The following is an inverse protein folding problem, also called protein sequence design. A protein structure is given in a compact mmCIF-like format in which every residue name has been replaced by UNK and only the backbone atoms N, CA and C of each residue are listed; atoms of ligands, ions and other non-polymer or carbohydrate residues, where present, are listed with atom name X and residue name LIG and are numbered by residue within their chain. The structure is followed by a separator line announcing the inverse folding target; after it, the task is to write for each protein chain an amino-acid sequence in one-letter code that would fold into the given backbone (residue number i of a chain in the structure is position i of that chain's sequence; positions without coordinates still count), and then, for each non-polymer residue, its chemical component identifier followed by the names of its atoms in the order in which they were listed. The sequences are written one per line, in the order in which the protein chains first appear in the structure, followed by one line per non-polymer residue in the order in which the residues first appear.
data_IF_777996722027
#
_entry.id   IF_777996722027
#
_cell.length_a   1.000
_cell.length_b   1.000
_cell.length_c   1.000
_cell.angle_alpha   90.00
_cell.angle_beta   90.00
_cell.angle_gamma   90.00
#
_symmetry.space_group_name_H-M   'P 1'
#
loop_
_entity.id
_entity.type
_entity.pdbx_description
1 polymer ?
#
# COMPACT_ATOMS: atom_id res chain seq x y z
N UNK A 1 -8.93 -11.29 -30.97
CA UNK A 1 -7.33 -10.20 -31.97
C UNK A 1 -6.97 -10.39 -30.83
N UNK A 2 -5.79 -10.82 -31.23
CA UNK A 2 -4.67 -10.51 -29.95
C UNK A 2 -3.94 -9.26 -30.50
N UNK A 3 -3.71 -8.69 -29.82
CA UNK A 3 -3.19 -7.31 -29.71
C UNK A 3 -1.79 -7.56 -28.91
N UNK A 4 -1.05 -7.92 -29.18
CA UNK A 4 0.65 -7.68 -28.10
C UNK A 4 1.00 -7.19 -27.30
N UNK A 5 1.07 -7.58 -25.79
CA UNK A 5 1.99 -7.03 -25.05
C UNK A 5 3.28 -7.08 -25.85
N UNK A 6 4.12 -5.94 -25.48
CA UNK A 6 5.26 -5.97 -26.15
C UNK A 6 6.21 -6.71 -25.41
N UNK A 7 7.07 -7.49 -25.63
CA UNK A 7 7.56 -8.46 -24.90
C UNK A 7 9.16 -7.17 -24.17
N UNK A 8 8.49 -7.56 -23.11
CA UNK A 8 9.10 -6.90 -22.25
C UNK A 8 8.81 -7.62 -20.53
N UNK A 9 9.78 -7.51 -19.69
CA UNK A 9 9.35 -8.32 -18.25
C UNK A 9 8.83 -8.44 -17.34
N UNK A 10 8.69 -6.78 -17.33
CA UNK A 10 7.40 -6.17 -16.11
C UNK A 10 7.05 -4.91 -17.11
N UNK A 11 5.93 -3.74 -16.75
CA UNK A 11 5.12 -3.46 -17.28
C UNK A 11 5.57 -2.13 -16.50
N UNK A 12 5.65 -1.89 -15.06
CA UNK A 12 6.56 -1.06 -14.21
C UNK A 12 8.11 -0.90 -14.09
N UNK A 13 8.67 0.32 -15.33
CA UNK A 13 9.99 0.72 -15.60
C UNK A 13 10.57 1.00 -13.94
N UNK A 14 11.57 0.54 -13.70
CA UNK A 14 12.18 0.81 -12.35
C UNK A 14 13.42 2.40 -13.34
N UNK A 15 13.14 3.16 -11.62
CA UNK A 15 13.78 4.18 -11.86
C UNK A 15 15.24 3.71 -11.51
N UNK A 16 16.24 4.33 -12.54
CA UNK A 16 17.44 4.33 -12.65
C UNK A 16 18.59 4.42 -11.18
N UNK A 17 18.30 5.55 -10.94
CA UNK A 17 18.43 5.71 -9.56
C UNK A 17 17.85 5.32 -7.98
N UNK A 18 17.47 4.37 -8.52
CA UNK A 18 16.67 3.27 -7.28
C UNK A 18 17.99 2.94 -6.48
N UNK A 19 17.65 2.98 -4.91
CA UNK A 19 16.63 3.35 -4.55
C UNK A 19 16.60 4.60 -4.40
N UNK A 20 15.68 5.22 -3.71
CA UNK A 20 15.11 6.60 -3.86
C UNK A 20 15.21 7.38 -2.36
N UNK A 21 15.01 5.90 -1.46
CA UNK A 21 15.44 6.85 -0.18
C UNK A 21 15.66 5.05 0.58
N UNK A 22 17.05 5.36 1.32
CA UNK A 22 17.63 4.29 2.18
C UNK A 22 17.91 4.44 3.43
N UNK A 23 18.76 4.23 4.18
CA UNK A 23 19.09 4.52 6.01
C UNK A 23 19.79 5.63 5.90
N UNK A 24 20.81 5.24 5.07
CA UNK A 24 21.53 7.11 5.02
C UNK A 24 20.69 8.11 5.00
N UNK A 25 19.75 8.18 4.12
CA UNK A 25 18.67 9.35 3.62
C UNK A 25 17.92 9.49 5.44
N UNK A 26 18.12 8.85 6.22
CA UNK A 26 17.32 9.00 7.59
C UNK A 26 17.54 9.73 8.69
N UNK A 27 17.45 10.84 9.27
CA UNK A 27 18.55 11.86 9.71
C UNK A 27 18.35 11.38 11.13
N UNK A 28 17.97 10.38 11.82
CA UNK A 28 17.98 9.80 12.90
C UNK A 28 18.09 8.59 13.30
N UNK A 29 18.61 7.63 14.46
CA UNK A 29 19.44 6.40 14.58
C UNK A 29 17.81 5.49 14.42
N UNK A 30 17.68 4.53 13.10
CA UNK A 30 17.15 3.77 12.98
C UNK A 30 17.56 2.08 12.27
N UNK A 31 16.70 1.24 11.76
CA UNK A 31 17.18 0.14 11.40
C UNK A 31 16.96 0.27 9.97
N UNK A 32 15.62 0.65 9.31
CA UNK A 32 15.26 0.23 8.07
C UNK A 32 14.10 1.49 7.91
N UNK A 33 13.84 1.81 6.54
CA UNK A 33 12.73 2.47 5.83
C UNK A 33 12.29 2.20 4.45
N UNK A 34 10.84 1.69 4.63
CA UNK A 34 9.96 1.56 3.39
C UNK A 34 8.93 0.87 3.97
N UNK A 35 8.31 0.62 2.99
CA UNK A 35 6.39 0.75 3.29
C UNK A 35 5.91 1.87 3.23
N UNK A 36 6.47 3.08 2.89
CA UNK A 36 5.32 4.72 2.64
C UNK A 36 4.52 4.82 1.94
N UNK A 37 3.21 5.54 2.80
CA UNK A 37 2.24 6.12 1.39
C UNK A 37 2.92 7.01 1.13
N UNK A 38 2.30 7.64 -0.37
CA UNK A 38 2.94 8.67 -0.76
C UNK A 38 1.84 9.67 -1.40
N UNK A 39 0.93 10.64 -1.36
CA UNK A 39 0.44 11.94 -1.87
C UNK A 39 0.79 13.16 -2.65
N UNK A 40 0.15 13.47 -3.60
CA UNK A 40 1.00 14.85 -3.96
C UNK A 40 -0.19 15.98 -4.05
N UNK A 41 0.59 16.71 -2.93
CA UNK A 41 -0.30 18.01 -3.31
C UNK A 41 -0.18 19.47 -3.93
N UNK A 42 -0.52 19.80 -4.63
CA UNK A 42 -0.30 20.72 -5.78
C UNK A 42 1.07 20.15 -6.23
N UNK A 43 2.46 21.06 -6.01
CA UNK A 43 3.70 20.44 -6.64
C UNK A 43 4.57 19.89 -6.29
N UNK A 44 3.98 19.46 -4.77
CA UNK A 44 4.47 19.02 -3.52
C UNK A 44 4.21 17.49 -3.38
N UNK A 45 5.34 16.47 -3.23
CA UNK A 45 5.07 14.96 -2.68
C UNK A 45 5.15 14.80 -1.65
N UNK A 46 4.54 14.14 -0.59
CA UNK A 46 4.70 13.96 0.87
C UNK A 46 4.90 11.99 1.03
N UNK A 47 5.58 11.76 1.51
CA UNK A 47 5.62 10.62 1.78
C UNK A 47 6.12 10.26 2.97
N UNK A 48 4.82 9.45 3.51
CA UNK A 48 4.61 8.99 4.97
C UNK A 48 5.21 7.36 4.73
N UNK A 49 6.91 7.41 5.40
CA UNK A 49 7.12 6.15 5.63
C UNK A 49 7.26 5.44 6.76
N UNK A 50 7.05 4.96 6.63
CA UNK A 50 7.65 3.46 7.62
C UNK A 50 8.86 3.20 7.91
N UNK A 51 9.48 3.74 9.24
CA UNK A 51 10.99 4.04 9.60
C UNK A 51 10.91 2.55 11.02
N UNK A 52 11.68 1.61 10.63
CA UNK A 52 11.58 0.87 12.18
C UNK A 52 12.75 1.37 13.14
N UNK A 53 12.65 1.04 14.14
CA UNK A 53 14.08 1.92 15.43
C UNK A 53 15.07 0.62 15.24
N UNK A 54 15.85 0.82 16.35
CA UNK A 54 16.66 0.18 16.26
C UNK A 54 16.25 -1.03 17.71
N UNK A 55 15.14 -0.47 18.60
CA UNK A 55 14.53 -1.11 19.52
C UNK A 55 13.47 -1.87 18.94
N UNK A 56 13.28 -2.21 17.47
CA UNK A 56 12.14 -2.94 17.25
C UNK A 56 10.94 -2.29 16.79
N UNK A 57 10.45 -1.38 16.89
CA UNK A 57 9.61 -1.24 16.96
C UNK A 57 9.78 0.26 15.57
N UNK A 58 8.18 0.30 14.62
CA UNK A 58 7.82 1.14 13.85
C UNK A 58 7.05 2.16 14.03
N UNK A 59 8.25 3.20 13.13
CA UNK A 59 7.61 4.76 13.50
C UNK A 59 7.00 5.22 12.12
N UNK A 60 6.34 6.16 12.15
CA UNK A 60 6.41 7.23 10.87
C UNK A 60 6.58 8.50 10.82
N UNK A 61 7.80 8.48 9.47
CA UNK A 61 8.35 9.97 9.09
C UNK A 61 8.27 10.24 8.03
N UNK A 62 8.17 11.61 7.85
CA UNK A 62 7.42 12.34 6.92
C UNK A 62 8.91 13.02 5.84
N UNK A 63 8.84 12.30 4.81
CA UNK A 63 9.63 12.77 3.17
C UNK A 63 8.92 13.59 2.04
N UNK A 64 9.70 14.97 2.18
CA UNK A 64 9.06 16.04 1.14
C UNK A 64 9.74 15.86 -0.57
N UNK A 65 9.27 15.54 -1.33
CA UNK A 65 9.76 16.21 -2.98
C UNK A 65 8.85 17.32 -3.75
N UNK A 66 9.60 17.97 -4.74
CA UNK A 66 9.14 18.93 -5.81
C UNK A 66 8.76 17.80 -6.91
N UNK A 67 9.56 16.65 -7.38
CA UNK A 67 9.63 15.82 -8.38
C UNK A 67 9.43 14.51 -7.87
N UNK A 68 8.69 14.31 -7.35
CA UNK A 68 8.62 12.52 -6.44
C UNK A 68 10.05 12.27 -6.73
N UNK A 69 11.01 11.69 -6.89
CA UNK A 69 12.08 11.14 -6.91
C UNK A 69 13.22 11.57 -6.01
N UNK A 70 13.26 12.40 -5.50
CA UNK A 70 14.67 12.93 -4.73
C UNK A 70 13.39 13.87 -3.79
N UNK A 71 13.78 12.83 -2.31
CA UNK A 71 12.98 13.30 -1.04
C UNK A 71 13.89 13.63 0.10
N UNK A 72 13.71 15.04 0.69
CA UNK A 72 13.98 15.25 1.89
C UNK A 72 13.23 14.87 3.36
N UNK A 73 13.79 13.71 4.19
CA UNK A 73 13.50 13.18 5.34
C UNK A 73 12.97 14.51 6.42
N UNK A 74 12.00 14.27 7.13
CA UNK A 74 12.48 15.28 8.56
C UNK A 74 13.13 14.90 9.47
N UNK A 75 13.68 15.65 10.31
CA UNK A 75 14.69 15.35 11.47
C UNK A 75 14.43 14.01 12.43
N UNK A 76 12.68 14.20 12.35
CA UNK A 76 12.00 13.16 13.29
C UNK A 76 11.09 12.81 12.82
N UNK A 77 10.11 11.68 13.52
CA UNK A 77 9.26 11.25 13.06
C UNK A 77 8.10 11.85 13.42
N UNK A 78 7.35 12.10 12.70
CA UNK A 78 5.69 12.38 12.35
C UNK A 78 4.69 11.99 13.38
N UNK A 79 4.74 10.18 13.50
CA UNK A 79 4.05 9.91 14.45
C UNK A 79 4.85 8.59 15.04
N UNK A 80 4.73 8.79 16.37
CA UNK A 80 5.02 7.58 17.19
C UNK A 80 4.27 6.23 17.68
N UNK A 81 4.48 5.30 18.21
CA UNK A 81 3.46 4.56 19.04
C UNK A 81 2.60 5.19 20.06
N UNK A 82 1.33 5.34 20.11
CA UNK A 82 1.00 5.81 21.49
C UNK A 82 1.85 5.36 22.85
N UNK A 83 1.83 5.84 23.74
CA UNK A 83 1.89 5.71 25.65
C UNK A 83 1.03 5.69 26.48
N UNK A 84 0.23 6.52 26.23
CA UNK A 84 -1.63 6.43 26.96
C UNK A 84 -2.67 6.53 25.99
N UNK A 85 -3.28 5.86 26.54
CA UNK A 85 -4.73 6.14 26.19
C UNK A 85 -5.12 4.77 25.24
N UNK A 86 -6.06 4.79 24.27
CA UNK A 86 -6.69 3.60 23.75
C UNK A 86 -5.77 2.36 23.14
N UNK A 87 -4.89 3.74 22.03
CA UNK A 87 -3.75 3.21 21.45
C UNK A 87 -2.79 2.54 22.08
N UNK A 88 -2.80 2.52 23.15
CA UNK A 88 -1.05 2.38 23.33
C UNK A 88 -0.49 0.97 23.92
N UNK A 89 -2.37 0.39 24.36
CA UNK A 89 -2.19 -1.27 24.43
C UNK A 89 -1.75 -2.23 23.09
N UNK A 90 -2.55 -1.57 21.87
CA UNK A 90 -2.59 -1.60 20.68
C UNK A 90 -1.50 -1.39 19.65
N UNK A 91 -0.87 -0.68 19.60
CA UNK A 91 0.46 0.13 19.25
C UNK A 91 2.31 -0.55 19.89
N UNK A 92 1.95 -1.71 20.41
CA UNK A 92 2.95 -1.42 21.59
C UNK A 92 4.25 -2.11 21.02
N UNK A 93 4.19 -2.55 19.80
CA UNK A 93 5.26 -3.27 18.82
C UNK A 93 5.68 -2.35 17.90
N UNK A 94 4.46 -1.21 17.46
CA UNK A 94 4.86 -0.34 16.27
C UNK A 94 3.53 0.14 16.06
N UNK A 95 3.51 1.19 14.92
CA UNK A 95 2.90 1.37 14.03
C UNK A 95 3.32 0.97 12.49
N UNK A 96 2.46 0.85 11.29
CA UNK A 96 3.09 -0.35 10.56
C UNK A 96 2.31 0.14 9.15
N UNK A 97 3.31 0.21 7.88
CA UNK A 97 2.20 0.13 7.03
C UNK A 97 1.52 1.33 6.23
N UNK A 98 1.49 2.39 6.32
CA UNK A 98 0.45 3.76 6.40
C UNK A 98 0.28 3.21 5.30
N UNK A 99 -1.63 3.90 4.74
CA UNK A 99 -2.00 4.19 3.42
C UNK A 99 -2.72 5.42 3.90
N UNK A 100 -2.56 6.12 2.90
CA UNK A 100 -3.08 8.04 2.88
C UNK A 100 -3.76 7.73 1.54
N UNK A 101 -5.32 8.38 2.46
CA UNK A 101 -6.38 8.45 1.03
C UNK A 101 -6.89 10.02 1.68
N UNK A 102 -6.76 10.85 0.60
CA UNK A 102 -7.92 12.19 0.39
C UNK A 102 -9.06 12.37 0.29
N UNK A 103 -9.96 12.55 1.33
CA UNK A 103 -11.32 12.51 1.52
C UNK A 103 -11.89 13.65 2.09
N UNK A 104 -12.52 14.39 0.79
CA UNK A 104 -13.17 15.97 1.24
C UNK A 104 -11.89 16.82 1.44
N UNK A 105 -10.38 17.28 1.50
CA UNK A 105 -9.86 17.85 1.45
C UNK A 105 -8.84 17.28 3.05
N UNK A 106 -9.50 16.06 3.60
CA UNK A 106 -8.32 15.58 4.74
C UNK A 106 -7.88 14.49 4.70
N UNK A 107 -6.72 14.16 5.16
CA UNK A 107 -5.68 13.26 4.85
C UNK A 107 -6.11 12.03 5.90
N UNK A 108 -6.56 11.03 5.34
CA UNK A 108 -6.88 9.50 6.12
C UNK A 108 -5.85 8.59 6.43
N UNK A 109 -5.24 8.52 7.54
CA UNK A 109 -3.96 7.56 7.55
C UNK A 109 -4.64 6.05 7.86
N UNK A 110 -4.85 5.01 7.03
CA UNK A 110 -4.95 3.53 7.44
C UNK A 110 -3.88 3.08 7.78
N UNK A 111 -3.50 2.30 9.31
CA UNK A 111 -2.79 1.78 9.37
C UNK A 111 -2.52 0.65 10.12
N UNK A 112 -1.51 -0.35 10.35
CA UNK A 112 -1.59 -1.64 10.92
C UNK A 112 -1.00 -1.20 12.80
N UNK A 113 -1.54 -1.24 13.78
CA UNK A 113 -1.37 -0.92 14.98
C UNK A 113 -0.95 -2.55 15.16
N UNK A 114 0.78 -2.82 15.84
CA UNK A 114 0.86 -3.89 15.89
C UNK A 114 0.83 -4.25 17.91
N UNK A 115 0.67 -4.78 18.19
CA UNK A 115 1.15 -5.46 19.69
C UNK A 115 0.95 -7.09 19.58
N UNK A 116 1.18 -7.71 21.23
CA UNK A 116 0.77 -9.12 21.22
C UNK A 116 -0.14 -9.51 21.03
N UNK A 117 -1.45 -8.61 20.91
CA UNK A 117 -2.61 -9.53 20.75
C UNK A 117 -2.97 -9.49 18.95
N UNK A 118 -1.94 -9.21 18.38
CA UNK A 118 -1.80 -9.81 16.94
C UNK A 118 -1.63 -7.86 16.05
N UNK A 119 -1.57 -7.97 14.81
CA UNK A 119 -2.23 -6.67 14.26
C UNK A 119 -3.39 -6.32 13.91
N UNK A 120 -3.92 -5.07 13.88
CA UNK A 120 -5.18 -4.55 13.96
C UNK A 120 -4.71 -3.37 13.17
N UNK A 121 -6.15 -2.74 12.29
CA UNK A 121 -6.18 -1.52 11.50
C UNK A 121 -6.48 0.11 12.17
N UNK A 122 -6.01 0.63 12.34
CA UNK A 122 -5.93 2.10 12.74
C UNK A 122 -5.61 2.70 11.89
N UNK A 123 -6.74 3.74 12.54
CA UNK A 123 -7.38 4.85 11.52
C UNK A 123 -6.91 6.14 12.33
N UNK A 124 -5.87 7.38 11.31
CA UNK A 124 -5.71 8.48 11.86
C UNK A 124 -5.55 9.76 10.62
N UNK A 125 -6.36 10.94 11.17
CA UNK A 125 -6.25 11.97 9.93
C UNK A 125 -5.07 12.88 10.30
N UNK A 126 -4.89 13.58 9.20
CA UNK A 126 -4.36 14.88 8.92
C UNK A 126 -4.91 15.71 8.48
N UNK A 127 -4.29 17.77 7.98
CA UNK A 127 -4.61 17.88 7.51
C UNK A 127 -3.17 19.22 6.57
N UNK A 128 -2.48 18.69 7.41
CA UNK A 128 -0.93 19.40 7.32
C UNK A 128 0.29 18.75 7.20
N UNK A 129 -0.36 17.20 7.35
CA UNK A 129 0.96 16.57 7.28
C UNK A 129 2.29 16.25 8.46
N UNK A 130 1.72 17.65 9.20
CA UNK A 130 2.79 17.32 10.66
C UNK A 130 2.24 17.49 12.16
N UNK A 131 0.54 17.42 12.03
CA UNK A 131 -0.26 16.91 13.20
C UNK A 131 -1.07 15.36 12.70
N UNK A 132 -0.98 14.66 13.23
CA UNK A 132 -2.04 13.59 13.56
C UNK A 132 -2.68 12.94 14.29
N UNK A 133 -3.64 13.06 14.30
CA UNK A 133 -5.05 12.53 15.30
C UNK A 133 -5.46 11.52 15.09
N UNK A 134 -5.03 10.32 15.99
CA UNK A 134 -6.17 9.17 15.92
C UNK A 134 -7.51 9.42 16.54
N UNK A 135 -8.20 8.85 15.25
CA UNK A 135 -9.24 8.45 15.24
C UNK A 135 -10.04 7.04 16.13
N UNK A 136 -9.53 5.97 15.59
CA UNK A 136 -10.05 4.55 16.05
C UNK A 136 -9.49 3.60 15.74
N UNK A 137 -9.39 2.16 16.22
CA UNK A 137 -8.85 1.10 15.97
C UNK A 137 -10.25 0.36 15.30
N UNK A 138 -9.68 0.21 14.19
CA UNK A 138 -11.46 -0.20 12.90
C UNK A 138 -11.13 -1.38 12.60
N UNK A 139 -10.81 -2.51 13.30
CA UNK A 139 -10.70 -3.90 13.07
C UNK A 139 -10.11 -4.78 14.21
N UNK A 140 -10.90 -5.87 14.02
CA UNK A 140 -10.51 -7.11 15.21
C UNK A 140 -9.10 -7.42 15.19
N UNK A 141 -8.53 -8.09 15.84
CA UNK A 141 -6.79 -8.45 15.28
C UNK A 141 -6.54 -9.78 14.73
N UNK A 142 -5.82 -10.00 13.42
CA UNK A 142 -5.63 -10.87 12.39
C UNK A 142 -5.93 -10.40 10.99
N UNK A 143 -5.90 -8.85 11.31
CA UNK A 143 -6.46 -7.80 10.14
C UNK A 143 -5.01 -6.91 9.81
N UNK A 144 -4.80 -6.63 8.67
CA UNK A 144 -4.05 -5.54 7.94
C UNK A 144 -4.23 -4.88 6.64
N UNK A 145 -3.27 -4.18 6.07
CA UNK A 145 -3.44 -3.78 4.61
C UNK A 145 -5.04 -3.20 4.27
N UNK A 146 -5.35 -2.28 5.56
CA UNK A 146 -6.40 -1.38 5.15
C UNK A 146 -6.59 -0.33 4.73
N UNK A 147 -7.25 0.09 3.45
CA UNK A 147 -7.52 1.29 3.03
C UNK A 147 -8.57 1.96 2.70
N UNK A 148 -8.71 3.13 2.60
CA UNK A 148 -9.93 3.53 2.12
C UNK A 148 -9.79 3.63 0.47
N UNK A 149 -10.98 3.91 -0.40
CA UNK A 149 -11.63 4.57 -1.49
C UNK A 149 -11.59 5.79 -1.23
N UNK A 150 -10.66 6.74 -1.88
CA UNK A 150 -10.77 8.42 -2.22
C UNK A 150 -11.86 9.15 -2.44
N UNK A 151 -13.36 8.40 -2.32
CA UNK A 151 -14.54 9.01 -1.77
C UNK A 151 -15.47 8.07 -1.35
N UNK A 152 -17.43 8.70 -0.97
CA UNK A 152 -18.40 7.27 -0.48
C UNK A 152 -18.50 6.91 -1.92
N UNK A 153 -19.05 6.17 -1.81
CA UNK A 153 -19.85 5.00 -2.78
C UNK A 153 -21.06 4.67 -2.30
N UNK A 154 -21.92 5.13 -3.17
CA UNK A 154 -23.35 5.14 -2.45
C UNK A 154 -23.24 5.72 -1.31
N UNK A 155 -23.07 6.87 -0.73
CA UNK A 155 -23.13 7.76 0.53
C UNK A 155 -22.62 6.74 2.10
N UNK A 156 -21.81 5.82 1.54
CA UNK A 156 -20.57 5.10 2.37
C UNK A 156 -19.45 4.72 2.56
N UNK A 157 -18.55 5.49 3.13
CA UNK A 157 -17.03 5.43 2.57
C UNK A 157 -16.95 3.74 2.90
N UNK A 158 -16.17 3.34 2.15
CA UNK A 158 -15.60 2.04 1.50
C UNK A 158 -14.14 1.98 1.83
N UNK A 159 -13.90 0.58 2.50
CA UNK A 159 -12.75 0.13 2.43
C UNK A 159 -12.04 -0.96 1.94
N UNK A 160 -11.05 -1.17 1.68
CA UNK A 160 -10.18 -2.95 1.30
C UNK A 160 -9.70 -3.04 2.89
N UNK A 161 -9.59 -4.42 3.24
CA UNK A 161 -8.82 -4.98 4.54
C UNK A 161 -8.10 -6.38 3.95
N UNK A 162 -8.03 -6.93 4.68
CA UNK A 162 -7.11 -8.04 4.65
C UNK A 162 -7.31 -9.16 6.15
N UNK A 163 -8.25 -9.44 6.92
CA UNK A 163 -8.30 -10.30 7.71
C UNK A 163 -7.76 -11.72 7.54
N UNK A 164 -7.23 -12.26 8.25
CA UNK A 164 -6.58 -13.99 8.10
C UNK A 164 -7.65 -15.15 8.46
N UNK A 165 -8.18 -15.22 7.34
CA UNK A 165 -9.33 -16.64 7.79
C UNK A 165 -8.45 -18.26 7.34
N UNK A 166 -8.37 -19.23 8.19
CA UNK A 166 -7.94 -20.17 8.13
C UNK A 166 -6.09 -20.31 8.14
N UNK A 167 -5.70 -19.12 8.09
CA UNK A 167 -3.91 -18.60 7.96
C UNK A 167 -3.78 -18.14 6.58
N UNK A 168 -4.79 -18.20 5.94
CA UNK A 168 -4.77 -17.28 4.44
C UNK A 168 -5.27 -16.03 4.48
N UNK A 169 -4.62 -14.96 3.72
CA UNK A 169 -4.80 -13.61 3.75
C UNK A 169 -5.47 -13.78 2.15
N UNK A 170 -6.43 -13.14 2.45
CA UNK A 170 -7.78 -12.44 1.06
C UNK A 170 -7.85 -11.18 1.66
N UNK A 171 -8.38 -10.71 0.32
CA UNK A 171 -8.67 -9.51 0.06
C UNK A 171 -10.21 -9.53 0.36
N UNK A 172 -10.80 -8.43 0.90
CA UNK A 172 -12.01 -7.85 1.51
C UNK A 172 -12.28 -6.51 1.16
N UNK A 173 -14.01 -6.34 1.10
CA UNK A 173 -14.59 -4.99 0.86
C UNK A 173 -15.56 -4.48 2.42
N UNK A 174 -15.56 -3.56 3.20
CA UNK A 174 -16.00 -3.05 4.12
C UNK A 174 -16.33 -1.68 3.69
N UNK A 175 -18.00 -1.75 4.36
CA UNK A 175 -18.73 0.10 4.41
C UNK A 175 -19.01 0.46 5.62
N UNK A 176 -19.16 1.79 5.95
CA UNK A 176 -18.75 2.35 7.21
C UNK A 176 -19.85 3.89 6.45
N UNK A 177 -20.48 4.19 7.73
CA UNK A 177 -21.30 5.51 7.51
C UNK A 177 -20.69 6.67 8.04
N UNK A 178 -19.49 6.30 9.66
CA UNK A 178 -18.92 7.38 10.08
C UNK A 178 -17.26 7.15 10.00
N UNK A 179 -16.69 6.01 9.39
CA UNK A 179 -15.21 5.49 9.03
C UNK A 179 -14.66 4.95 10.74
N UNK A 180 -15.75 4.78 11.44
CA UNK A 180 -15.27 3.91 12.88
C UNK A 180 -16.07 2.60 13.13
N UNK A 181 -17.23 2.57 12.68
CA UNK A 181 -18.38 1.20 12.81
C UNK A 181 -18.28 0.85 11.29
N UNK A 182 -17.81 -0.39 11.27
CA UNK A 182 -17.37 -0.99 9.74
C UNK A 182 -18.11 -2.42 10.00
N UNK A 183 -19.27 -2.37 8.73
CA UNK A 183 -19.52 -3.51 8.11
C UNK A 183 -19.83 -4.05 7.13
N UNK A 184 -20.77 -5.02 7.15
CA UNK A 184 -21.26 -5.48 5.37
C UNK A 184 -19.83 -5.79 5.11
N UNK A 185 -19.55 -6.38 5.40
CA UNK A 185 -18.01 -7.19 4.92
C UNK A 185 -18.09 -8.61 4.03
N UNK A 186 -17.99 -8.18 2.61
CA UNK A 186 -17.68 -9.34 1.72
C UNK A 186 -16.42 -9.98 1.36
N UNK A 187 -15.62 -10.74 0.97
CA UNK A 187 -15.13 -10.90 0.23
C UNK A 187 -14.83 -10.65 -1.40
N UNK A 188 -13.60 -9.73 -1.17
CA UNK A 188 -13.21 -9.61 -2.85
C UNK A 188 -12.64 -10.65 -3.59
N UNK A 189 -11.67 -10.95 -3.26
CA UNK A 189 -10.79 -11.88 -3.59
C UNK A 189 -10.00 -12.49 -2.73
N UNK A 190 -9.51 -14.17 -3.62
CA UNK A 190 -8.66 -14.85 -2.71
C UNK A 190 -7.35 -14.83 -3.60
N UNK A 191 -6.21 -15.86 -2.85
CA UNK A 191 -5.13 -16.27 -3.64
C UNK A 191 -5.18 -16.99 -4.48
N UNK A 192 -5.02 -17.00 -5.82
CA UNK A 192 -4.60 -18.10 -7.37
C UNK A 192 -4.01 -19.27 -7.11
N UNK A 193 -4.34 -19.96 -6.36
CA UNK A 193 -3.45 -21.56 -6.72
C UNK A 193 -2.90 -22.03 -8.15
N UNK A 194 -1.79 -21.63 -8.21
CA UNK A 194 -0.63 -22.46 -9.04
C UNK A 194 -0.17 -20.85 -9.42
N UNK A 195 -0.79 -19.79 -9.65
CA UNK A 195 -0.19 -18.36 -9.90
C UNK A 195 0.51 -17.49 -9.17
N UNK A 196 1.07 -16.60 -9.36
CA UNK A 196 2.30 -15.57 -8.80
C UNK A 196 1.85 -14.79 -7.26
N UNK A 197 0.65 -14.94 -7.01
CA UNK A 197 0.18 -14.90 -6.31
C UNK A 197 -0.92 -15.53 -5.07
N UNK A 198 -0.48 -17.03 -4.94
CA UNK A 198 -1.28 -18.07 -5.09
C UNK A 198 -1.06 -18.50 -3.20
N UNK A 199 -0.24 -17.76 -2.23
CA UNK A 199 -0.51 -17.78 -0.90
C UNK A 199 -1.05 -16.87 0.06
N UNK A 200 -1.16 -15.50 -0.49
CA UNK A 200 -1.63 -14.11 0.66
C UNK A 200 -1.62 -13.42 -0.63
N UNK A 201 -3.14 -12.46 -1.02
CA UNK A 201 -2.79 -10.89 -1.15
C UNK A 201 -3.04 -10.08 -0.45
N UNK A 202 -3.22 -8.46 -0.77
CA UNK A 202 -3.46 -7.34 -0.19
C UNK A 202 -3.64 -6.16 -0.77
N UNK A 203 -4.58 -5.24 -0.22
CA UNK A 203 -4.42 -3.90 -1.49
C UNK A 203 -3.41 -3.48 -0.58
N UNK A 204 -2.72 -2.22 -1.61
CA UNK A 204 -1.85 -1.75 -1.39
C UNK A 204 -1.29 -0.38 -2.03
N UNK A 205 -2.34 0.15 -2.19
CA UNK A 205 -2.17 2.05 -2.56
C UNK A 205 -3.97 2.57 -2.96
N UNK A 206 -4.44 3.53 -2.65
CA UNK A 206 -5.67 4.02 -2.63
C UNK A 206 -6.39 3.67 -3.90
N UNK A 207 -7.55 3.07 -3.92
CA UNK A 207 -7.97 2.41 -5.49
C UNK A 207 -8.23 3.81 -6.56
N UNK A 208 -7.77 3.80 -7.51
CA UNK A 208 -7.69 5.31 -8.44
C UNK A 208 -8.95 5.17 -9.34
N UNK A 209 -9.64 5.79 -9.56
CA UNK A 209 -10.26 6.27 -10.16
C UNK A 209 -10.59 6.22 -11.90
N UNK A 210 -11.00 5.46 -12.69
CA UNK A 210 -10.68 5.96 -14.11
C UNK A 210 -12.14 5.74 -14.30
N UNK A 211 -12.59 5.90 -15.67
CA UNK A 211 -13.65 5.55 -16.23
C UNK A 211 -13.92 4.26 -17.12
N UNK A 212 -13.32 2.91 -16.23
CA UNK A 212 -13.43 1.56 -16.11
C UNK A 212 -13.82 0.96 -14.98
N UNK A 213 -13.35 1.30 -13.92
CA UNK A 213 -13.24 1.46 -12.19
C UNK A 213 -12.46 1.60 -11.64
N UNK A 214 -12.44 1.31 -10.18
CA UNK A 214 -11.23 1.52 -9.90
C UNK A 214 -9.96 1.00 -10.09
N UNK A 215 -9.26 0.72 -10.03
CA UNK A 215 -7.81 0.30 -10.74
C UNK A 215 -7.00 0.92 -8.83
N UNK A 216 -7.02 -0.67 -8.67
CA UNK A 216 -6.06 -1.08 -7.55
C UNK A 216 -4.84 -1.64 -7.96
N UNK A 217 -3.92 -1.33 -7.17
CA UNK A 217 -2.80 -1.92 -7.08
C UNK A 217 -2.13 -2.80 -5.94
N UNK A 218 -2.49 -4.08 -6.25
CA UNK A 218 -2.74 -4.87 -4.79
C UNK A 218 -1.04 -5.73 -4.51
N UNK A 219 -0.97 -6.38 -3.54
CA UNK A 219 0.11 -7.37 -3.60
C UNK A 219 -0.24 -8.60 -3.61
N UNK A 220 0.67 -9.42 -4.26
CA UNK A 220 0.46 -11.28 -4.24
C UNK A 220 1.53 -11.82 -3.82
N UNK A 221 1.62 -12.84 -3.18
CA UNK A 221 2.71 -13.53 -2.45
C UNK A 221 2.40 -14.95 -2.99
N UNK A 222 3.54 -15.91 -3.47
CA UNK A 222 4.37 -16.71 -3.69
C UNK A 222 5.04 -17.42 -2.72
N UNK A 223 4.79 -18.29 -2.31
CA UNK A 223 5.26 -19.21 -1.14
C UNK A 223 6.45 -20.19 -1.62
N UNK A 224 7.49 -20.09 -1.39
CA UNK A 224 8.94 -21.24 -2.21
C UNK A 224 9.49 -21.79 -1.00
N UNK A 225 10.22 -22.64 -1.10
CA UNK A 225 10.85 -23.67 -0.21
C UNK A 225 11.99 -22.49 0.65
N UNK A 226 12.46 -22.20 -0.16
CA UNK A 226 13.42 -20.83 0.89
C UNK A 226 12.99 -19.49 1.40
N UNK A 227 11.38 -19.11 1.04
CA UNK A 227 10.90 -18.06 1.26
C UNK A 227 9.53 -17.15 0.87
N UNK A 228 8.88 -16.59 0.85
CA UNK A 228 7.80 -15.86 -0.09
C UNK A 228 8.43 -14.73 -0.81
N UNK A 229 7.68 -15.08 -2.42
CA UNK A 229 8.22 -13.93 -3.22
C UNK A 229 6.86 -12.80 -3.12
N UNK A 230 6.85 -11.20 -2.67
CA UNK A 230 6.00 -10.71 -2.94
C UNK A 230 6.02 -10.07 -4.02
N UNK A 231 5.36 -9.39 -5.38
CA UNK A 231 5.32 -9.37 -6.24
C UNK A 231 4.16 -8.48 -6.23
N UNK A 232 4.17 -7.13 -7.66
CA UNK A 232 2.61 -6.25 -7.26
C UNK A 232 2.18 -6.81 -8.59
N UNK A 233 0.64 -6.70 -8.74
CA UNK A 233 -0.21 -6.78 -9.64
C UNK A 233 -1.52 -5.69 -9.97
N UNK A 234 -2.78 -5.96 -10.38
CA UNK A 234 -3.24 -4.53 -10.81
C UNK A 234 -4.98 -5.71 -10.62
N UNK A 235 -6.02 -5.14 -10.06
CA UNK A 235 -7.70 -5.43 -10.22
C UNK A 235 -8.39 -4.20 -10.94
N UNK A 236 -9.18 -4.38 -11.54
CA UNK A 236 -9.95 -3.32 -11.65
C UNK A 236 -11.72 -3.42 -10.77
N UNK A 237 -12.00 -2.78 -10.51
CA UNK A 237 -12.64 -2.71 -9.62
C UNK A 237 -14.58 -2.41 -9.89
N UNK A 238 -15.71 -2.12 -9.85
CA UNK A 238 -17.09 -1.53 -10.27
C UNK A 238 -16.87 -0.36 -9.46
N UNK A 239 -17.38 0.97 -10.59
CA UNK A 239 -17.41 2.08 -9.64
C UNK A 239 -18.55 2.56 -8.47
N UNK A 240 -19.34 1.63 -8.57
CA UNK A 240 -20.82 1.27 -7.77
C UNK A 240 -20.80 0.02 -6.55
N UNK A 241 -20.51 -1.04 -7.59
CA UNK A 241 -19.84 -2.33 -6.55
C UNK A 241 -19.04 -2.61 -6.39
N UNK A 242 -17.88 -1.76 -5.55
CA UNK A 242 -16.26 -2.11 -5.06
C UNK A 242 -16.42 -3.31 -5.11
N UNK A 243 -17.66 -4.26 -4.82
CA UNK A 243 -17.46 -5.76 -4.23
C UNK A 243 -17.09 -6.37 -5.20
N UNK A 244 -17.35 -5.91 -6.91
CA UNK A 244 -16.96 -6.89 -8.22
C UNK A 244 -16.05 -6.01 -8.68
N UNK A 245 -15.34 -7.34 -9.35
CA UNK A 245 -14.28 -7.19 -10.26
C UNK A 245 -14.51 -7.40 -11.38
N UNK A 246 -14.41 -6.25 -12.47
CA UNK A 246 -14.32 -5.99 -13.66
C UNK A 246 -12.87 -6.83 -14.40
N UNK A 247 -12.05 -7.03 -14.01
CA UNK A 247 -11.09 -7.63 -14.54
C UNK A 247 -9.57 -7.92 -13.27
N UNK A 248 -9.00 -8.82 -13.44
CA UNK A 248 -7.78 -8.89 -12.35
C UNK A 248 -6.28 -9.01 -13.42
N UNK A 249 -4.84 -8.33 -13.08
CA UNK A 249 -3.88 -8.79 -14.09
C UNK A 249 -3.50 -10.53 -13.85
N UNK A 250 -3.25 -10.90 -14.98
CA UNK A 250 -3.06 -12.80 -14.90
C UNK A 250 -1.22 -12.70 -14.36
N UNK A 251 -0.33 -11.49 -14.50
CA UNK A 251 0.90 -11.31 -14.35
C UNK A 251 0.95 -9.97 -13.44
N UNK A 252 2.37 -10.26 -12.79
CA UNK A 252 2.53 -9.44 -12.15
C UNK A 252 3.15 -8.01 -12.94
N UNK A 253 2.82 -6.66 -12.76
CA UNK A 253 3.04 -5.64 -13.14
C UNK A 253 4.61 -5.16 -12.55
N UNK A 254 5.12 -6.24 -11.77
CA UNK A 254 6.77 -5.87 -10.73
C UNK A 254 6.26 -6.68 -10.28
N UNK A 255 8.12 -7.57 -10.54
CA UNK A 255 8.92 -8.55 -9.13
C UNK A 255 10.09 -8.37 -8.71
N UNK A 256 10.54 -9.22 -7.79
CA UNK A 256 11.59 -9.05 -7.22
C UNK A 256 12.95 -9.14 -7.90
N UNK A 257 13.51 -8.47 -8.44
CA UNK A 257 14.80 -8.68 -9.36
C UNK A 257 15.97 -8.23 -9.43
N UNK A 258 16.29 -6.71 -9.04
CA UNK A 258 17.23 -6.20 -8.47
C UNK A 258 17.74 -6.62 -7.23
N UNK A 259 18.88 -6.17 -7.00
CA UNK A 259 20.11 -6.54 -5.91
C UNK A 259 18.87 -5.86 -4.66
N UNK A 260 18.58 -4.71 -4.81
CA UNK A 260 17.99 -3.95 -3.61
C UNK A 260 16.05 -4.65 -2.74
N UNK A 261 15.45 -5.50 -4.15
CA UNK A 261 14.48 -5.87 -3.79
C UNK A 261 15.22 -7.57 -3.45
N UNK A 262 16.27 -8.09 -3.51
CA UNK A 262 16.45 -9.38 -3.30
C UNK A 262 17.00 -9.92 -2.21
N UNK A 263 18.02 -8.46 -1.51
CA UNK A 263 18.98 -8.41 -0.43
C UNK A 263 18.11 -7.24 0.64
N UNK A 264 18.34 -7.78 1.42
CA UNK A 264 17.33 -6.91 2.72
C UNK A 264 17.12 -7.70 4.08
N UNK A 265 16.26 -7.10 4.80
CA UNK A 265 15.90 -7.55 6.00
C UNK A 265 14.97 -8.81 5.66
N UNK A 266 14.27 -8.76 4.69
CA UNK A 266 13.06 -9.92 3.99
C UNK A 266 13.15 -9.77 2.52
N UNK A 267 14.04 -11.09 2.24
CA UNK A 267 14.85 -10.84 0.83
C UNK A 267 13.31 -11.48 0.01
N UNK A 268 13.48 -11.17 -1.65
CA UNK A 268 12.19 -11.23 -2.38
C UNK A 268 10.99 -10.45 -2.53
N UNK A 269 10.71 -9.00 -2.15
CA UNK A 269 9.97 -8.35 -1.73
C UNK A 269 10.18 -7.12 -2.60
N UNK A 270 8.76 -6.38 -3.25
CA UNK A 270 8.51 -5.68 -3.78
C UNK A 270 7.13 -5.62 -3.39
N UNK A 271 7.30 -4.19 -2.76
CA UNK A 271 5.44 -3.89 -2.40
C UNK A 271 5.10 -2.65 -2.35
N UNK A 272 3.90 -2.62 -3.38
CA UNK A 272 3.31 -1.22 -3.40
C UNK A 272 3.30 -0.82 -2.02
N UNK A 273 3.12 0.85 -1.98
CA UNK A 273 2.53 1.64 -0.52
C UNK A 273 1.86 2.53 -1.31
N UNK A 274 2.56 3.47 -2.58
CA UNK A 274 1.97 4.89 -3.08
C UNK A 274 1.79 4.30 -4.28
N UNK A 275 0.76 5.32 -5.11
CA UNK A 275 0.66 5.78 -6.60
C UNK A 275 0.23 6.91 -6.59
N UNK A 276 1.31 7.81 -7.58
CA UNK A 276 0.26 8.97 -8.09
C UNK A 276 0.17 9.17 -9.65
N UNK A 277 -0.60 9.34 -10.37
CA UNK A 277 -0.95 9.50 -11.65
C UNK A 277 -0.46 10.86 -12.11
N UNK A 278 0.69 11.46 -12.88
CA UNK A 278 0.93 12.68 -13.39
C UNK A 278 0.31 13.16 -14.62
N UNK A 279 -0.19 14.56 -14.30
CA UNK A 279 -0.81 15.44 -15.73
C UNK A 279 -0.35 14.99 -16.80
N UNK A 280 1.02 14.60 -16.84
CA UNK A 280 1.59 14.00 -18.29
C UNK A 280 0.98 12.23 -18.65
N UNK A 281 0.21 11.55 -17.86
CA UNK A 281 -0.57 10.57 -17.89
C UNK A 281 0.99 9.20 -17.58
N UNK A 282 1.75 9.49 -17.21
CA UNK A 282 2.70 8.80 -16.13
C UNK A 282 2.17 8.25 -14.81
N UNK A 283 2.27 6.86 -14.72
CA UNK A 283 1.98 6.60 -13.09
C UNK A 283 2.98 6.59 -12.47
N UNK A 284 3.26 7.12 -11.27
CA UNK A 284 4.61 6.87 -10.18
C UNK A 284 4.01 5.95 -9.14
N UNK A 285 4.97 4.40 -9.22
CA UNK A 285 4.22 3.68 -7.74
C UNK A 285 5.33 3.26 -7.17
N UNK A 286 5.47 3.68 -5.96
CA UNK A 286 6.23 3.46 -4.79
C UNK A 286 5.94 2.37 -3.79
N UNK A 287 7.46 1.76 -3.97
CA UNK A 287 7.64 0.41 -2.81
C UNK A 287 8.65 0.29 -2.57
N UNK A 288 8.08 -0.33 -1.36
CA UNK A 288 8.99 -0.93 -0.40
C UNK A 288 9.87 -2.49 -1.06
N UNK A 289 11.23 -1.74 -1.03
CA UNK A 289 12.02 -3.11 -1.57
C UNK A 289 12.73 -3.94 -0.46
N UNK A 290 12.76 -5.09 -0.59
CA UNK A 290 13.62 -5.95 0.71
C UNK A 290 13.32 -5.77 2.46
N UNK A 291 12.54 -5.07 2.53
CA UNK A 291 12.08 -4.35 3.18
C UNK A 291 13.01 -3.50 4.25
N UNK A 292 13.97 -2.97 3.29
CA UNK A 292 14.96 -1.86 3.73
C UNK A 292 15.13 -0.81 2.98
N UNK A 293 14.59 -0.61 1.69
CA UNK A 293 14.32 0.65 1.07
C UNK A 293 13.29 1.17 0.07
N UNK A 294 13.06 2.35 0.07
CA UNK A 294 11.85 2.58 -1.33
C UNK A 294 13.10 2.86 -2.02
N UNK A 295 11.41 2.42 -3.38
CA UNK A 295 11.71 2.41 -4.66
C UNK A 295 10.82 3.38 -5.42
N UNK A 296 10.98 3.70 -6.60
CA UNK A 296 9.91 4.12 -7.55
C UNK A 296 9.85 3.62 -8.62
N UNK A 297 9.00 2.80 -9.65
CA UNK A 297 8.27 2.58 -10.67
C UNK A 297 7.95 3.56 -11.05
N UNK A 298 8.09 3.32 -12.94
CA UNK A 298 6.58 4.29 -13.84
C UNK A 298 6.38 3.31 -14.60
N UNK A 299 4.91 3.71 -15.63
CA UNK A 299 4.68 3.22 -16.63
C UNK A 299 3.63 4.01 -17.22
N UNK A 300 3.14 4.16 -18.42
CA UNK A 300 2.07 5.10 -19.11
C UNK A 300 0.65 4.33 -18.12
N UNK A 301 -0.05 5.42 -17.84
CA UNK A 301 -1.51 5.13 -16.71
C UNK A 301 -2.56 4.37 -17.59
N UNK A 302 -2.55 4.32 -18.99
CA UNK A 302 -3.44 4.01 -19.99
C UNK A 302 -2.73 2.41 -19.96
N UNK A 303 -1.59 2.25 -20.37
CA UNK A 303 -0.85 0.73 -20.65
C UNK A 303 -1.21 -0.31 -19.70
N UNK A 304 -1.00 0.41 -18.29
CA UNK A 304 -1.45 -0.19 -16.71
C UNK A 304 -3.02 -1.03 -16.69
N UNK A 305 -3.85 0.36 -17.21
CA UNK A 305 -5.17 0.22 -17.46
C UNK A 305 -5.21 -1.18 -18.04
N UNK A 306 -4.74 -0.94 -19.38
CA UNK A 306 -5.00 -2.16 -20.60
C UNK A 306 -4.61 -3.37 -20.54
N UNK A 307 -3.52 -3.04 -19.73
CA UNK A 307 -2.84 -4.72 -19.11
C UNK A 307 -3.87 -5.16 -18.04
N UNK A 308 -4.30 -4.23 -17.41
CA UNK A 308 -5.34 -4.85 -16.08
C UNK A 308 -7.22 -5.60 -16.98
N UNK A 309 -7.25 -4.87 -17.90
CA UNK A 309 -8.47 -5.34 -18.66
C UNK A 309 -8.41 -6.61 -19.11
N UNK A 310 -6.88 -6.88 -19.60
CA UNK A 310 -6.72 -8.18 -20.62
C UNK A 310 -6.76 -9.38 -19.55
N UNK A 311 -6.75 -8.86 -18.51
CA UNK A 311 -6.95 -10.04 -17.53
C UNK A 311 -8.01 -10.74 -17.45
N UNK A 312 -8.61 -12.00 -16.74
CA UNK A 312 -9.55 -12.89 -16.49
C UNK A 312 -10.42 -12.03 -15.35
N UNK A 313 -11.73 -11.66 -15.76
CA UNK A 313 -12.41 -11.12 -15.04
C UNK A 313 -12.98 -12.76 -14.04
N UNK A 314 -12.69 -12.40 -12.63
CA UNK A 314 -13.06 -13.30 -11.72
C UNK A 314 -14.11 -13.37 -11.35
#
# INVERSE_FOLDING_TARGET
MNEHFPFGRDILHRFEGNPIIAIEDIPFRCNTVFNGAVVKRGNEYFHLLRVESQQGYSVFALARSKDGLHFTVEDKPVMEPARKGPFARYEKRGIEDPRITEIEGVYYVMYTAYSKYGPRIALAKTEDFSHYERIAIVSEPGNKDGILFPAKINGEYVRLDRPIGKGVGSMWVSYSKNLVDWGKSEILMTPRQGMWDSYRIGASVPPIRTEHGWLEIYHGVKKTTTGPIYRIGTVMLDLEKPDKIIARSNQPILSPRADYERIGDVGNVAFACGAVVEDSGEIKVYYGAADTCVCVATTDFKELIAMTLVGESS
#
